data_IF_260284184224
#
_entry.id   IF_260284184224
#
_cell.length_a   1.000
_cell.length_b   1.000
_cell.length_c   1.000
_cell.angle_alpha   90.00
_cell.angle_beta   90.00
_cell.angle_gamma   90.00
#
_symmetry.space_group_name_H-M   'P 1'
#
loop_
_entity.id
_entity.type
_entity.pdbx_description
1 polymer ?
#
# COMPACT_ATOMS: atom_id res chain seq x y z
N UNK A 1 49.63 -67.08 -34.85
CA UNK A 1 48.94 -67.12 -33.65
C UNK A 1 49.04 -65.60 -33.44
N UNK A 2 48.10 -64.64 -33.63
CA UNK A 2 48.13 -62.92 -32.97
C UNK A 2 46.32 -62.82 -32.56
N UNK A 3 46.80 -61.96 -31.12
CA UNK A 3 45.61 -61.98 -30.24
C UNK A 3 44.65 -60.95 -30.20
N UNK A 4 43.71 -61.47 -30.09
CA UNK A 4 42.51 -60.49 -29.81
C UNK A 4 42.45 -59.14 -29.61
N UNK A 5 41.85 -57.98 -29.84
CA UNK A 5 41.75 -56.64 -29.48
C UNK A 5 40.82 -56.65 -28.16
N UNK A 6 40.48 -55.69 -27.06
CA UNK A 6 39.66 -55.19 -26.98
C UNK A 6 40.02 -53.70 -25.60
N UNK A 7 40.07 -52.87 -25.91
CA UNK A 7 40.18 -51.37 -25.61
C UNK A 7 39.24 -50.31 -25.46
N UNK A 8 38.11 -50.58 -26.09
CA UNK A 8 36.63 -49.92 -26.44
C UNK A 8 35.49 -49.86 -25.34
N UNK A 9 36.07 -50.16 -24.16
CA UNK A 9 34.40 -50.22 -22.97
C UNK A 9 34.81 -49.29 -22.19
N UNK A 10 35.81 -48.37 -21.67
CA UNK A 10 36.14 -47.67 -20.73
C UNK A 10 35.75 -46.13 -20.66
N UNK A 11 35.80 -45.54 -21.91
CA UNK A 11 35.81 -44.09 -22.48
C UNK A 11 33.87 -43.75 -22.40
N UNK A 12 33.55 -44.33 -22.85
CA UNK A 12 31.69 -44.24 -23.05
C UNK A 12 31.18 -44.21 -21.53
N UNK A 13 31.47 -45.12 -20.53
CA UNK A 13 30.87 -44.73 -19.38
C UNK A 13 31.05 -43.56 -18.09
N UNK A 14 32.58 -43.19 -18.43
CA UNK A 14 33.12 -41.78 -17.76
C UNK A 14 32.23 -40.52 -17.93
N UNK A 15 31.85 -40.66 -19.44
CA UNK A 15 31.20 -38.87 -19.75
C UNK A 15 29.68 -39.48 -19.40
N UNK A 16 29.16 -40.44 -19.16
CA UNK A 16 27.41 -40.67 -18.75
C UNK A 16 27.98 -40.59 -17.36
N UNK A 17 28.77 -40.42 -16.56
CA UNK A 17 28.59 -40.22 -14.86
C UNK A 17 28.81 -38.74 -14.91
N UNK A 18 29.92 -37.81 -15.96
CA UNK A 18 29.74 -36.77 -15.79
C UNK A 18 28.67 -35.69 -16.23
N UNK A 19 28.20 -35.94 -17.09
CA UNK A 19 26.37 -35.90 -17.81
C UNK A 19 25.79 -35.86 -16.61
N UNK A 20 25.61 -36.99 -15.96
CA UNK A 20 24.79 -37.45 -14.91
C UNK A 20 24.99 -36.82 -13.51
N UNK A 21 26.18 -36.29 -13.17
CA UNK A 21 26.58 -35.22 -11.81
C UNK A 21 26.10 -34.05 -12.68
N UNK A 22 26.51 -33.45 -13.76
CA UNK A 22 25.72 -31.66 -14.25
C UNK A 22 24.00 -31.87 -13.84
N UNK A 23 23.94 -32.59 -14.47
CA UNK A 23 22.34 -32.67 -14.54
C UNK A 23 21.90 -32.94 -13.26
N UNK A 24 22.21 -33.54 -12.58
CA UNK A 24 21.56 -33.97 -10.82
C UNK A 24 21.98 -32.29 -10.19
N UNK A 25 23.04 -31.67 -10.76
CA UNK A 25 23.53 -30.26 -9.76
C UNK A 25 22.61 -29.40 -10.12
N UNK A 26 22.26 -29.14 -11.63
CA UNK A 26 21.38 -28.63 -12.04
C UNK A 26 19.66 -28.49 -11.52
N UNK A 27 19.30 -29.57 -11.33
CA UNK A 27 18.26 -30.41 -10.67
C UNK A 27 18.36 -29.87 -9.66
N UNK A 28 19.19 -30.29 -8.64
CA UNK A 28 19.42 -29.75 -7.19
C UNK A 28 19.39 -27.95 -6.93
N UNK A 29 20.39 -27.19 -7.71
CA UNK A 29 20.11 -26.01 -8.04
C UNK A 29 18.53 -24.98 -8.25
N UNK A 30 17.79 -26.03 -9.11
CA UNK A 30 16.52 -25.56 -9.46
C UNK A 30 15.44 -26.05 -8.24
N UNK A 31 15.64 -26.92 -7.48
CA UNK A 31 14.89 -27.32 -6.15
C UNK A 31 15.36 -26.54 -5.03
N UNK A 32 17.14 -26.12 -4.49
CA UNK A 32 17.24 -25.04 -4.09
C UNK A 32 16.76 -23.92 -4.22
N UNK A 33 16.50 -23.54 -6.21
CA UNK A 33 15.83 -22.03 -6.25
C UNK A 33 14.39 -21.96 -5.80
N UNK A 34 13.96 -23.30 -5.89
CA UNK A 34 12.37 -23.77 -5.80
C UNK A 34 12.37 -23.41 -3.75
N UNK A 35 13.05 -23.64 -3.47
CA UNK A 35 12.80 -24.04 -1.89
C UNK A 35 13.16 -22.83 -1.47
N UNK A 36 14.12 -22.10 -2.08
CA UNK A 36 14.26 -20.04 -1.66
C UNK A 36 13.05 -19.69 -1.60
N UNK A 37 11.76 -19.89 -2.48
CA UNK A 37 10.65 -19.15 -2.63
C UNK A 37 9.22 -19.53 -2.03
N UNK A 38 9.22 -18.91 -1.16
CA UNK A 38 7.95 -19.73 -0.60
C UNK A 38 8.29 -17.96 0.85
N UNK A 39 8.48 -17.48 0.31
CA UNK A 39 8.20 -15.54 1.35
C UNK A 39 6.85 -15.77 0.98
N UNK A 40 6.35 -15.19 1.85
CA UNK A 40 4.70 -14.91 2.19
C UNK A 40 3.73 -13.93 1.07
N UNK A 41 3.42 -14.99 -0.05
CA UNK A 41 3.30 -14.10 -0.65
C UNK A 41 2.01 -13.22 -0.36
N UNK A 42 0.96 -13.38 0.57
CA UNK A 42 -0.05 -12.90 1.37
C UNK A 42 0.61 -12.01 2.35
N UNK A 43 1.64 -11.76 2.63
CA UNK A 43 2.20 -10.45 3.18
C UNK A 43 2.33 -9.66 1.92
N UNK A 44 2.87 -10.02 1.21
CA UNK A 44 3.06 -8.98 0.00
C UNK A 44 1.94 -8.36 -0.60
N UNK A 45 0.92 -9.02 -0.77
CA UNK A 45 -0.50 -8.95 -0.86
C UNK A 45 -1.25 -7.83 -0.24
N UNK A 46 -1.14 -8.42 1.14
CA UNK A 46 -1.86 -7.34 2.22
C UNK A 46 -0.59 -6.10 2.28
N UNK A 47 0.18 -5.96 1.86
CA UNK A 47 1.37 -4.67 2.32
C UNK A 47 0.79 -3.78 1.09
N UNK A 48 0.98 -4.38 0.02
CA UNK A 48 0.02 -3.41 -1.60
C UNK A 48 -1.18 -2.93 -0.96
N UNK A 49 -1.98 -3.84 -0.73
CA UNK A 49 -3.47 -3.49 -0.50
C UNK A 49 -3.31 -2.11 0.20
N UNK A 50 -2.53 -2.44 1.67
CA UNK A 50 -2.42 -1.30 2.85
C UNK A 50 -1.79 -0.08 1.75
N UNK A 51 -0.75 -0.15 1.09
CA UNK A 51 0.00 0.90 -0.04
C UNK A 51 -0.94 1.94 -0.57
N UNK A 52 -1.90 1.01 -1.28
CA UNK A 52 -2.92 0.74 -2.20
C UNK A 52 -3.88 2.13 -0.89
N UNK A 53 -4.59 1.29 -0.23
CA UNK A 53 -5.54 2.17 0.67
C UNK A 53 -5.17 3.63 1.44
N UNK A 54 -4.15 3.63 1.76
CA UNK A 54 -3.11 5.08 2.02
C UNK A 54 -3.39 6.01 0.93
N UNK A 55 -2.81 5.41 -0.06
CA UNK A 55 -2.67 6.48 -1.86
C UNK A 55 -4.28 6.42 -2.26
N UNK A 56 -5.37 5.59 -1.78
CA UNK A 56 -6.81 6.19 -1.82
C UNK A 56 -7.40 7.43 -1.09
N UNK A 57 -6.59 7.09 0.40
CA UNK A 57 -7.38 8.01 1.16
C UNK A 57 -6.83 9.65 0.76
N UNK A 58 -5.25 9.07 0.94
CA UNK A 58 -4.61 10.98 0.26
C UNK A 58 -5.40 11.43 -1.21
N UNK A 59 -5.79 10.99 -2.44
CA UNK A 59 -6.02 11.16 -3.51
C UNK A 59 -5.18 10.74 -4.28
N UNK A 60 -4.08 9.78 -4.42
CA UNK A 60 -2.46 9.75 -4.84
C UNK A 60 -3.22 8.33 -5.96
N UNK A 61 -2.18 8.43 -6.96
CA UNK A 61 -2.36 7.57 -8.13
C UNK A 61 -1.64 6.60 -7.19
N UNK A 62 -2.15 4.68 -7.57
CA UNK A 62 -1.68 3.60 -7.10
C UNK A 62 -0.60 3.34 -7.35
N UNK A 63 0.44 2.65 -6.35
CA UNK A 63 1.67 2.06 -7.23
C UNK A 63 1.19 1.47 -8.44
N UNK A 64 2.11 1.24 -9.20
CA UNK A 64 1.87 0.08 -10.53
C UNK A 64 2.88 -1.00 -10.37
N UNK A 65 3.14 -1.71 -9.40
CA UNK A 65 4.18 -2.45 -9.59
C UNK A 65 3.33 -4.27 -8.77
N UNK A 66 3.93 -5.22 -9.46
CA UNK A 66 3.38 -6.45 -9.58
C UNK A 66 3.54 -7.25 -7.93
N UNK A 67 2.96 -7.93 -7.28
CA UNK A 67 3.39 -8.43 -6.01
C UNK A 67 4.11 -9.71 -6.44
N UNK A 68 4.38 -10.24 -7.56
CA UNK A 68 4.46 -11.67 -7.68
C UNK A 68 5.74 -11.13 -8.81
N UNK A 69 6.66 -12.34 -8.89
CA UNK A 69 7.01 -13.51 -7.52
C UNK A 69 7.77 -13.00 -6.37
N UNK A 70 7.16 -14.00 -5.22
CA UNK A 70 7.52 -13.72 -3.87
C UNK A 70 9.06 -13.69 -3.87
N UNK A 71 9.70 -12.66 -4.08
CA UNK A 71 11.15 -12.28 -3.97
C UNK A 71 11.37 -11.14 -2.73
N UNK A 72 12.85 -11.84 -2.29
CA UNK A 72 13.00 -11.16 -1.26
C UNK A 72 13.04 -9.29 -1.78
N UNK A 73 13.25 -8.89 -2.95
CA UNK A 73 13.12 -7.98 -3.68
C UNK A 73 11.88 -7.29 -3.57
N UNK A 74 11.32 -7.73 -4.14
CA UNK A 74 9.56 -7.19 -4.02
C UNK A 74 9.06 -6.90 -2.47
N UNK A 75 9.31 -8.03 -1.93
CA UNK A 75 8.85 -7.81 -0.15
C UNK A 75 9.18 -6.94 0.24
N UNK A 76 10.59 -5.99 -0.02
CA UNK A 76 11.46 -5.41 0.78
C UNK A 76 10.73 -3.76 -0.08
N UNK A 77 10.59 -3.95 -1.41
CA UNK A 77 9.55 -2.89 -1.76
C UNK A 77 8.39 -2.74 -1.52
N UNK A 78 7.73 -3.50 -1.35
CA UNK A 78 6.22 -3.41 -0.76
C UNK A 78 6.46 -2.54 0.83
N UNK A 79 7.54 -3.31 1.81
CA UNK A 79 7.43 -2.75 2.93
C UNK A 79 7.53 -1.25 3.03
N UNK A 80 8.53 -0.78 1.95
CA UNK A 80 8.85 0.50 1.77
C UNK A 80 8.13 1.40 1.47
N UNK A 81 6.93 0.93 0.30
CA UNK A 81 6.19 1.69 -0.46
C UNK A 81 5.02 1.59 1.03
N UNK A 82 4.41 0.70 1.59
CA UNK A 82 3.44 1.09 2.66
C UNK A 82 3.88 1.64 3.94
N UNK A 83 5.48 1.87 3.99
CA UNK A 83 5.54 2.78 5.20
C UNK A 83 5.53 4.04 5.11
N UNK A 84 5.95 4.57 3.59
CA UNK A 84 6.58 5.69 2.71
C UNK A 84 4.49 6.49 2.67
N UNK A 85 3.63 5.35 2.53
CA UNK A 85 2.48 5.80 1.86
C UNK A 85 2.17 5.71 3.46
N UNK A 86 2.11 5.05 4.72
CA UNK A 86 1.63 5.43 5.74
C UNK A 86 2.34 6.41 6.45
N UNK A 87 3.76 7.18 6.12
CA UNK A 87 3.99 7.83 6.81
C UNK A 87 3.64 9.56 5.94
N UNK A 88 3.43 9.76 5.00
CA UNK A 88 2.11 10.43 4.46
C UNK A 88 1.13 10.91 4.52
N UNK A 89 0.84 9.72 4.89
CA UNK A 89 -1.11 9.99 5.40
C UNK A 89 -1.00 10.37 6.84
N UNK A 90 -0.37 9.83 7.61
CA UNK A 90 -0.26 10.58 9.11
C UNK A 90 -0.18 11.74 8.71
N UNK A 91 0.71 12.79 7.89
CA UNK A 91 1.10 13.72 7.73
C UNK A 91 0.36 14.55 6.70
N UNK A 92 -1.33 15.10 6.69
CA UNK A 92 -2.05 15.47 5.76
C UNK A 92 -1.74 16.98 5.66
N UNK A 93 -1.52 17.48 4.51
CA UNK A 93 -1.38 18.92 4.28
C UNK A 93 -1.97 19.49 5.35
N UNK A 94 -1.62 21.05 5.62
CA UNK A 94 -2.30 21.76 6.95
C UNK A 94 -3.07 21.06 7.86
N UNK A 95 -2.71 20.03 8.63
CA UNK A 95 -2.57 19.09 9.84
C UNK A 95 -3.38 20.36 10.77
N UNK A 96 -2.27 21.12 11.25
CA UNK A 96 -2.73 22.07 12.04
C UNK A 96 -3.49 23.52 12.14
N UNK A 97 -4.22 23.56 10.75
CA UNK A 97 -5.06 24.27 10.32
C UNK A 97 -6.44 23.92 10.80
N UNK A 98 -6.64 22.10 10.25
CA UNK A 98 -7.91 21.47 10.84
C UNK A 98 -8.06 21.17 12.20
N UNK A 99 -6.86 20.73 12.68
CA UNK A 99 -6.86 20.74 14.34
C UNK A 99 -7.57 22.03 14.76
N UNK A 100 -7.13 23.58 14.41
CA UNK A 100 -7.28 24.48 14.91
C UNK A 100 -9.27 24.64 14.63
N UNK A 101 -9.34 24.29 13.58
CA UNK A 101 -11.06 24.28 12.72
C UNK A 101 -11.66 23.18 13.80
N UNK A 102 -11.23 22.14 13.72
CA UNK A 102 -11.74 21.06 14.67
C UNK A 102 -11.76 21.66 16.00
N UNK A 103 -10.91 22.67 16.76
CA UNK A 103 -11.37 23.06 18.24
C UNK A 103 -12.53 24.27 18.29
N UNK A 104 -13.09 24.44 17.14
CA UNK A 104 -14.47 25.25 17.15
C UNK A 104 -15.39 24.55 17.11
N UNK A 105 -15.00 23.51 16.04
CA UNK A 105 -16.34 23.27 15.09
C UNK A 105 -16.96 21.91 16.04
N UNK A 106 -16.61 20.88 16.58
CA UNK A 106 -16.96 19.83 17.22
C UNK A 106 -16.54 18.46 17.81
N UNK A 107 -16.82 17.51 18.25
CA UNK A 107 -16.07 15.85 18.68
C UNK A 107 -15.93 15.45 17.33
N UNK A 108 -15.25 14.61 17.20
CA UNK A 108 -14.66 14.10 15.93
C UNK A 108 -15.57 13.17 16.19
N UNK A 109 -16.71 12.37 16.79
CA UNK A 109 -17.61 11.44 16.44
C UNK A 109 -18.86 11.87 16.86
N UNK A 110 -19.06 13.25 16.40
CA UNK A 110 -20.61 14.47 16.65
C UNK A 110 -21.47 13.47 15.39
N UNK A 111 -22.46 13.04 16.20
CA UNK A 111 -23.18 12.76 15.07
C UNK A 111 -24.65 13.15 14.94
N UNK A 112 -24.74 14.68 15.42
CA UNK A 112 -25.50 15.26 15.40
C UNK A 112 -25.63 15.73 13.83
N UNK A 113 -27.29 15.66 13.49
CA UNK A 113 -27.76 16.56 11.77
C UNK A 113 -27.97 17.50 12.01
N UNK A 114 -27.85 18.21 11.12
CA UNK A 114 -27.11 18.01 9.87
C UNK A 114 -25.48 18.06 9.75
N UNK A 115 -24.63 18.27 10.21
CA UNK A 115 -23.22 17.94 10.19
C UNK A 115 -22.59 16.61 10.83
N UNK A 116 -21.32 16.34 10.42
CA UNK A 116 -21.37 14.98 11.51
C UNK A 116 -19.32 15.09 11.29
N UNK A 117 -18.70 14.52 12.08
CA UNK A 117 -18.21 14.25 12.86
C UNK A 117 -16.67 16.25 13.22
N UNK A 118 -15.69 15.81 13.40
CA UNK A 118 -14.96 16.96 14.25
C UNK A 118 -14.89 17.92 13.14
N UNK A 119 -14.82 18.38 12.21
CA UNK A 119 -14.99 19.28 10.89
C UNK A 119 -16.48 19.43 10.46
N UNK A 120 -17.50 18.93 11.21
CA UNK A 120 -18.63 19.26 10.80
C UNK A 120 -19.20 19.20 9.36
N UNK A 121 -18.90 17.98 8.97
CA UNK A 121 -18.94 17.91 7.90
C UNK A 121 -20.57 17.07 7.19
N UNK A 122 -21.14 18.58 6.50
CA UNK A 122 -22.49 17.95 5.65
C UNK A 122 -22.84 16.53 4.76
N UNK A 123 -23.61 15.84 4.08
CA UNK A 123 -23.63 14.97 3.01
C UNK A 123 -23.04 14.96 1.95
N UNK A 124 -23.55 16.67 1.33
CA UNK A 124 -23.32 16.98 0.04
C UNK A 124 -21.42 17.30 -0.10
N UNK A 125 -21.11 17.69 1.32
CA UNK A 125 -19.46 17.97 1.15
C UNK A 125 -18.94 16.37 1.42
N UNK A 126 -19.24 15.68 1.99
CA UNK A 126 -18.92 13.96 2.53
C UNK A 126 -18.94 13.16 0.56
N UNK A 127 -20.34 13.35 -0.12
CA UNK A 127 -20.66 13.23 -1.19
C UNK A 127 -19.23 13.26 -2.35
N UNK A 128 -19.32 14.39 -2.63
CA UNK A 128 -18.40 15.20 -3.25
C UNK A 128 -16.76 15.19 -3.15
N UNK A 129 -16.40 14.95 -1.69
CA UNK A 129 -14.59 14.71 -1.52
C UNK A 129 -14.73 13.13 -0.82
N UNK A 130 -15.16 12.52 0.01
CA UNK A 130 -14.97 11.19 0.52
C UNK A 130 -14.95 10.37 -0.80
N UNK A 131 -13.86 9.78 -0.36
CA UNK A 131 -13.75 8.40 -1.75
C UNK A 131 -15.00 7.10 -0.89
N UNK A 132 -15.28 6.81 -1.73
CA UNK A 132 -16.26 5.93 -1.71
C UNK A 132 -16.47 4.84 -0.61
N UNK A 133 -15.10 4.26 0.01
CA UNK A 133 -15.02 3.48 0.68
C UNK A 133 -15.10 4.19 2.13
N UNK A 134 -15.30 5.35 2.58
CA UNK A 134 -15.74 6.09 3.84
C UNK A 134 -17.06 6.08 3.47
N UNK A 135 -17.69 6.39 2.66
CA UNK A 135 -19.28 6.60 2.20
C UNK A 135 -19.76 5.18 2.73
N UNK A 136 -19.21 3.82 2.30
CA UNK A 136 -19.76 2.85 2.64
C UNK A 136 -19.41 2.40 4.29
N UNK A 137 -18.79 3.32 5.21
CA UNK A 137 -18.31 2.83 6.40
C UNK A 137 -19.37 3.96 7.00
N UNK A 138 -20.52 4.83 6.66
CA UNK A 138 -21.28 5.90 7.52
C UNK A 138 -20.76 7.02 6.95
N UNK A 139 -21.04 8.14 7.79
CA UNK A 139 -21.05 9.56 7.70
C UNK A 139 -19.42 9.80 8.71
N UNK A 140 -19.10 11.23 8.64
CA UNK A 140 -17.75 11.66 9.30
C UNK A 140 -17.41 11.52 10.72
N UNK A 141 -18.66 10.91 11.58
CA UNK A 141 -18.35 10.16 12.73
C UNK A 141 -18.11 9.10 13.19
N UNK A 142 -17.84 8.12 12.02
CA UNK A 142 -17.67 6.59 11.68
C UNK A 142 -15.87 6.86 11.29
N UNK A 143 -15.70 7.37 11.12
CA UNK A 143 -14.01 7.84 10.13
C UNK A 143 -13.53 8.63 11.08
N UNK A 144 -12.00 8.02 11.28
CA UNK A 144 -10.75 8.27 11.89
C UNK A 144 -10.48 9.79 11.62
N UNK A 145 -10.25 10.39 12.74
CA UNK A 145 -9.92 12.42 12.52
C UNK A 145 -8.70 12.18 11.25
N UNK A 146 -7.86 11.63 10.85
CA UNK A 146 -7.32 11.63 9.34
C UNK A 146 -7.67 11.56 8.48
N UNK A 147 -9.28 10.22 8.22
CA UNK A 147 -9.54 10.29 7.20
C UNK A 147 -10.52 11.65 6.95
N UNK A 148 -11.36 11.73 7.97
CA UNK A 148 -11.93 13.50 7.80
C UNK A 148 -11.14 14.33 7.14
N UNK A 149 -9.41 14.65 7.85
CA UNK A 149 -8.55 15.57 7.81
C UNK A 149 -8.39 15.45 5.61
N UNK A 150 -8.33 14.59 5.76
CA UNK A 150 -8.23 13.72 4.60
C UNK A 150 -8.99 14.23 3.08
N UNK A 151 -10.64 14.13 3.69
CA UNK A 151 -11.35 14.60 3.20
C UNK A 151 -11.53 15.74 2.76
N UNK A 152 -11.37 16.79 3.92
CA UNK A 152 -10.69 18.28 4.12
C UNK A 152 -9.76 18.80 3.43
N UNK A 153 -8.63 18.59 3.25
CA UNK A 153 -7.87 18.53 1.99
C UNK A 153 -8.13 18.55 0.58
N UNK A 154 -8.92 17.17 0.96
CA UNK A 154 -9.35 17.10 -1.16
C UNK A 154 -10.19 18.23 -1.37
N UNK A 155 -10.97 19.15 -0.51
CA UNK A 155 -12.50 19.53 -0.92
C UNK A 155 -11.28 20.98 -1.05
N UNK A 156 -10.09 21.70 -0.05
CA UNK A 156 -9.19 22.51 0.24
C UNK A 156 -8.51 22.46 -1.22
N UNK A 157 -7.99 21.54 -1.96
CA UNK A 157 -7.53 21.14 -3.56
C UNK A 157 -7.72 21.18 -4.22
N UNK A 158 -9.66 20.96 -4.39
CA UNK A 158 -10.42 21.33 -5.50
C UNK A 158 -10.92 22.48 -5.74
N UNK A 159 -10.52 23.59 -4.87
CA UNK A 159 -10.06 24.80 -5.43
C UNK A 159 -11.37 25.46 -3.91
N UNK A 160 -11.73 25.18 -2.74
CA UNK A 160 -12.37 25.33 -2.04
C UNK A 160 -11.86 26.09 -0.93
N UNK A 161 -10.08 25.91 -0.73
CA UNK A 161 -9.77 26.36 0.02
C UNK A 161 -10.06 25.95 1.80
N UNK A 162 -9.95 27.46 2.93
CA UNK A 162 -10.73 27.17 3.80
C UNK A 162 -12.37 27.35 3.80
N UNK A 163 -12.85 27.95 2.60
CA UNK A 163 -13.93 28.68 3.14
C UNK A 163 -14.74 28.01 2.89
N UNK A 164 -14.84 26.78 3.20
CA UNK A 164 -15.91 25.42 3.95
C UNK A 164 -16.24 26.12 5.38
N UNK A 165 -15.57 26.32 5.93
CA UNK A 165 -15.53 26.73 7.48
C UNK A 165 -15.29 27.94 7.31
N UNK A 166 -16.20 29.00 6.96
CA UNK A 166 -15.94 30.80 7.03
C UNK A 166 -15.70 31.32 8.40
N UNK A 167 -16.22 30.96 8.93
CA UNK A 167 -15.99 31.79 10.58
C UNK A 167 -14.91 31.47 11.01
N UNK A 168 -14.73 29.88 11.30
CA UNK A 168 -13.81 29.30 12.41
C UNK A 168 -12.25 29.19 11.31
N UNK A 169 -12.45 29.65 10.28
CA UNK A 169 -10.92 29.67 9.49
C UNK A 169 -10.36 31.21 9.69
N UNK A 170 -11.45 32.03 9.58
CA UNK A 170 -11.05 33.47 10.15
C UNK A 170 -10.57 33.31 11.75
N UNK A 171 -11.65 32.59 12.66
CA UNK A 171 -10.93 32.53 14.11
C UNK A 171 -9.49 31.93 14.04
N UNK A 172 -9.22 31.23 13.22
CA UNK A 172 -7.83 30.30 13.12
C UNK A 172 -6.60 31.11 12.23
N UNK A 173 -7.17 32.60 11.33
CA UNK A 173 -6.17 32.70 10.85
C UNK A 173 -5.88 32.54 9.54
N UNK A 174 -6.64 31.71 9.03
CA UNK A 174 -6.86 30.75 7.65
C UNK A 174 -7.04 31.83 6.61
N UNK A 175 -8.08 32.57 6.44
CA UNK A 175 -8.55 33.49 5.28
C UNK A 175 -8.66 34.67 5.97
#
# INVERSE_FOLDING_TARGET
MSVFALTAGVARAAESLSARKVLMHAAEHRRHAKKQRHLNSRLIHRLRAETWRWQALMGRARTHRSATPSTKAVLRFWVRAAGRAYVQAIHPPHKGAWLCIHRYEGSWRDSGDPYWGGLQMDRGFMSGYAPRYLLRRGLADHWSPLEQMWVAERAYRSGGGFYAWPNTARACGLI
#
